data_IF_581604159832
#
_entry.id   IF_581604159832
#
_cell.length_a   1.000
_cell.length_b   1.000
_cell.length_c   1.000
_cell.angle_alpha   90.00
_cell.angle_beta   90.00
_cell.angle_gamma   90.00
#
_symmetry.space_group_name_H-M   'P 1'
#
loop_
_entity.id
_entity.type
_entity.pdbx_description
1 polymer ?
#
# COMPACT_ATOMS: atom_id res chain seq x y z
N UNK A 1 98.65 -6.12 -28.43
CA UNK A 1 98.30 -4.52 -27.55
C UNK A 1 97.43 -4.59 -28.02
N UNK A 2 95.57 -5.00 -27.36
CA UNK A 2 94.46 -4.56 -27.92
C UNK A 2 93.65 -3.69 -27.04
N UNK A 3 93.58 -2.25 -27.54
CA UNK A 3 92.76 -1.62 -27.44
C UNK A 3 90.95 -2.05 -27.74
N UNK A 4 90.56 -2.16 -26.46
CA UNK A 4 89.17 -2.68 -25.75
C UNK A 4 88.26 -1.64 -25.97
N UNK A 5 87.40 -1.34 -27.29
CA UNK A 5 86.58 -0.09 -27.45
C UNK A 5 85.21 -0.43 -26.54
N UNK A 6 84.94 0.44 -25.65
CA UNK A 6 84.00 0.71 -24.29
C UNK A 6 82.77 1.12 -25.71
N UNK A 7 81.56 0.16 -25.67
CA UNK A 7 80.25 0.63 -26.18
C UNK A 7 79.33 1.41 -25.08
N UNK A 8 79.64 2.56 -25.51
CA UNK A 8 78.25 3.82 -24.54
C UNK A 8 76.99 3.06 -24.63
N UNK A 9 76.47 2.32 -23.62
CA UNK A 9 75.42 2.17 -22.67
C UNK A 9 74.69 3.55 -22.17
N UNK A 10 73.80 3.86 -23.89
CA UNK A 10 72.94 5.36 -23.11
C UNK A 10 71.89 4.58 -21.97
N UNK A 11 71.93 5.29 -20.77
CA UNK A 11 70.55 5.07 -19.71
C UNK A 11 68.94 6.14 -20.43
N UNK A 12 68.62 5.67 -20.34
CA UNK A 12 67.17 6.11 -20.37
C UNK A 12 66.02 5.88 -21.22
N UNK A 13 65.87 5.00 -20.82
CA UNK A 13 63.95 4.17 -20.84
C UNK A 13 63.50 5.09 -19.67
N UNK A 14 62.91 6.52 -20.07
CA UNK A 14 61.99 7.22 -19.23
C UNK A 14 60.89 6.34 -19.64
N UNK A 15 59.71 6.10 -18.98
CA UNK A 15 58.30 5.87 -18.70
C UNK A 15 57.77 6.41 -19.74
N UNK A 16 57.27 6.84 -20.73
CA UNK A 16 56.91 7.20 -21.90
C UNK A 16 55.13 7.42 -21.12
N UNK A 17 55.13 7.93 -20.38
CA UNK A 17 53.53 8.41 -20.19
C UNK A 17 53.38 8.95 -21.34
N UNK A 18 51.84 8.53 -21.61
CA UNK A 18 51.20 8.94 -23.12
C UNK A 18 50.98 9.98 -22.64
N UNK A 19 51.61 10.91 -23.45
CA UNK A 19 51.37 12.50 -23.16
C UNK A 19 49.72 12.55 -23.93
N UNK A 20 48.79 13.74 -23.01
CA UNK A 20 47.67 13.95 -23.44
C UNK A 20 47.75 14.38 -24.64
N UNK A 21 48.25 14.78 -25.81
CA UNK A 21 48.81 15.18 -27.06
C UNK A 21 48.88 14.34 -27.88
N UNK A 22 49.80 12.90 -27.50
CA UNK A 22 49.89 12.10 -28.69
C UNK A 22 48.70 11.39 -28.47
N UNK A 23 47.77 11.27 -27.24
CA UNK A 23 46.21 10.34 -27.44
C UNK A 23 45.39 11.44 -29.06
N UNK A 24 45.81 12.72 -28.00
CA UNK A 24 44.46 13.30 -28.86
C UNK A 24 44.64 13.29 -30.80
N UNK A 25 46.29 13.14 -30.75
CA UNK A 25 46.89 13.31 -32.41
C UNK A 25 46.13 11.36 -32.53
N UNK A 26 46.60 10.71 -31.96
CA UNK A 26 46.15 9.53 -32.14
C UNK A 26 44.17 9.15 -32.44
N UNK A 27 43.10 9.82 -31.70
CA UNK A 27 42.42 9.88 -31.33
C UNK A 27 41.68 10.59 -33.03
N UNK A 28 42.37 12.01 -33.42
CA UNK A 28 42.20 12.83 -34.63
C UNK A 28 42.39 11.97 -35.75
N UNK A 29 43.64 11.01 -35.99
CA UNK A 29 44.60 10.29 -37.10
C UNK A 29 42.98 9.18 -37.40
N UNK A 30 42.27 8.56 -36.42
CA UNK A 30 41.45 7.54 -36.59
C UNK A 30 40.22 8.27 -35.64
N UNK A 31 39.32 9.14 -36.50
CA UNK A 31 38.58 10.22 -36.52
C UNK A 31 37.26 9.28 -36.83
N UNK A 32 37.85 8.60 -37.97
CA UNK A 32 36.55 7.80 -38.26
C UNK A 32 36.00 6.75 -37.65
N UNK A 33 37.00 5.82 -37.24
CA UNK A 33 36.36 4.96 -36.01
C UNK A 33 35.20 5.92 -35.00
N UNK A 34 36.20 6.97 -34.65
CA UNK A 34 34.69 7.66 -33.30
C UNK A 34 34.00 7.69 -34.01
N UNK A 35 33.48 8.40 -35.03
CA UNK A 35 32.33 8.59 -35.70
C UNK A 35 31.78 7.58 -35.43
N UNK A 36 32.13 6.17 -35.99
CA UNK A 36 31.62 4.73 -36.21
C UNK A 36 30.65 4.52 -35.00
N UNK A 37 31.49 4.33 -33.71
CA UNK A 37 31.84 3.89 -32.53
C UNK A 37 30.41 4.58 -32.06
N UNK A 38 30.71 6.42 -32.30
CA UNK A 38 29.77 7.11 -31.59
C UNK A 38 28.13 6.95 -32.72
N UNK A 39 27.93 6.61 -33.85
CA UNK A 39 26.98 6.25 -34.19
C UNK A 39 26.97 5.04 -33.96
N UNK A 40 26.94 4.11 -33.69
CA UNK A 40 26.52 3.00 -33.61
C UNK A 40 25.81 2.83 -31.81
N UNK A 41 26.46 3.64 -30.97
CA UNK A 41 26.01 3.87 -29.62
C UNK A 41 24.96 4.59 -29.28
N UNK A 42 24.84 5.96 -30.11
CA UNK A 42 23.93 6.49 -30.50
C UNK A 42 22.85 6.17 -31.57
N UNK A 43 22.59 4.97 -32.49
CA UNK A 43 21.79 4.24 -32.50
C UNK A 43 21.57 3.48 -31.75
N UNK A 44 22.22 2.45 -31.25
CA UNK A 44 21.74 1.49 -29.70
C UNK A 44 20.71 2.15 -28.81
N UNK A 45 21.13 3.08 -28.45
CA UNK A 45 20.61 4.04 -27.30
C UNK A 45 19.09 4.91 -27.65
N UNK A 46 18.80 4.89 -29.13
CA UNK A 46 17.72 5.46 -29.49
C UNK A 46 16.85 4.14 -29.04
N UNK A 47 17.61 3.43 -29.90
CA UNK A 47 16.70 2.12 -30.12
C UNK A 47 16.05 1.36 -29.12
N UNK A 48 17.05 1.62 -27.84
CA UNK A 48 16.93 1.39 -26.42
C UNK A 48 15.36 2.02 -26.08
N UNK A 49 16.13 3.11 -26.43
CA UNK A 49 14.80 4.44 -25.51
C UNK A 49 13.21 4.41 -25.99
N UNK A 50 13.49 4.09 -27.52
CA UNK A 50 12.12 3.81 -28.38
C UNK A 50 11.09 2.79 -27.93
N UNK A 51 12.27 1.26 -27.80
CA UNK A 51 11.33 0.13 -26.87
C UNK A 51 10.93 0.45 -25.37
N UNK A 52 11.49 1.20 -24.73
CA UNK A 52 11.40 1.26 -23.27
C UNK A 52 9.51 2.38 -22.58
N UNK A 53 8.99 1.87 -22.26
CA UNK A 53 8.06 3.01 -21.84
C UNK A 53 8.19 3.42 -20.84
N UNK A 54 7.96 5.42 -20.95
CA UNK A 54 8.23 5.89 -19.91
C UNK A 54 8.02 5.54 -18.44
N UNK A 55 8.48 5.78 -17.25
CA UNK A 55 7.93 5.46 -16.28
C UNK A 55 7.95 6.65 -15.43
N UNK A 56 6.54 7.44 -15.21
CA UNK A 56 6.21 8.23 -14.09
C UNK A 56 6.31 7.98 -13.16
N UNK A 57 6.69 9.19 -11.66
CA UNK A 57 6.16 9.17 -10.58
C UNK A 57 5.57 10.38 -10.18
N UNK A 58 4.50 9.87 -9.38
CA UNK A 58 4.07 10.95 -8.62
C UNK A 58 3.61 10.76 -7.36
N UNK A 59 3.73 11.82 -6.68
CA UNK A 59 4.14 12.09 -5.11
C UNK A 59 2.93 12.74 -4.33
N UNK A 60 2.21 12.42 -3.35
CA UNK A 60 1.57 12.98 -2.19
C UNK A 60 1.80 12.93 -1.18
N UNK A 61 2.12 13.92 0.16
CA UNK A 61 2.34 14.16 1.37
C UNK A 61 1.26 14.26 1.98
N UNK A 62 1.33 13.59 3.34
CA UNK A 62 0.10 13.28 4.18
C UNK A 62 0.76 13.92 5.38
N UNK A 63 -0.09 14.96 6.44
CA UNK A 63 0.00 15.60 7.78
C UNK A 63 -0.74 14.28 8.52
N UNK A 64 0.02 13.44 9.23
CA UNK A 64 -0.60 13.04 10.24
C UNK A 64 -0.84 14.05 11.77
N UNK A 65 -1.80 14.25 11.57
CA UNK A 65 -1.82 14.91 12.80
C UNK A 65 -1.60 14.46 14.47
N UNK A 66 -0.94 14.26 14.51
CA UNK A 66 -0.95 14.04 16.24
C UNK A 66 -2.05 14.74 17.19
N UNK A 67 -2.75 13.51 17.69
CA UNK A 67 -3.59 13.91 18.59
C UNK A 67 -2.76 14.47 20.11
N UNK A 68 -2.45 15.91 19.62
CA UNK A 68 -1.65 16.43 20.75
C UNK A 68 -2.70 16.79 21.80
N UNK A 69 -2.59 15.99 23.17
CA UNK A 69 -3.13 16.16 24.22
C UNK A 69 -3.80 17.82 24.73
N UNK A 70 -5.08 17.27 24.10
CA UNK A 70 -5.77 18.85 24.78
C UNK A 70 -5.28 19.37 26.14
N UNK A 71 -4.42 20.67 26.21
CA UNK A 71 -4.37 21.12 27.14
C UNK A 71 -5.46 21.83 27.65
N UNK A 72 -6.77 21.14 27.95
CA UNK A 72 -7.39 21.85 28.49
C UNK A 72 -9.08 20.89 28.73
N UNK A 73 -8.55 19.70 28.64
CA UNK A 73 -9.61 18.68 29.72
C UNK A 73 -9.10 18.53 30.61
N UNK A 74 -10.13 18.95 32.10
CA UNK A 74 -10.00 18.69 33.39
C UNK A 74 -9.08 17.78 34.06
N UNK A 75 -8.26 18.20 34.55
CA UNK A 75 -7.16 16.98 35.60
C UNK A 75 -8.31 15.86 35.94
N UNK A 76 -9.15 15.57 35.46
CA UNK A 76 -9.95 14.10 36.20
C UNK A 76 -10.17 13.10 34.97
N UNK A 77 -9.70 13.89 33.57
CA UNK A 77 -9.12 12.93 32.23
C UNK A 77 -8.06 12.05 32.40
N UNK A 78 -6.85 13.10 33.01
CA UNK A 78 -5.48 12.83 33.18
C UNK A 78 -5.38 11.49 34.02
N UNK A 79 -6.36 11.01 34.96
CA UNK A 79 -6.26 9.68 35.55
C UNK A 79 -6.54 9.00 34.56
N UNK A 80 -7.42 8.80 33.75
CA UNK A 80 -7.51 7.90 32.63
C UNK A 80 -6.55 8.04 31.08
N UNK A 81 -5.85 8.46 31.65
CA UNK A 81 -4.44 8.34 30.43
C UNK A 81 -3.29 7.53 31.40
N UNK A 82 -3.48 7.69 32.82
CA UNK A 82 -2.49 6.81 33.19
C UNK A 82 -2.98 5.27 33.56
N UNK A 83 -4.25 4.82 33.11
CA UNK A 83 -4.72 3.69 32.63
C UNK A 83 -4.22 3.18 31.15
N UNK A 84 -3.87 3.57 30.55
CA UNK A 84 -3.44 3.07 29.16
C UNK A 84 -5.04 3.37 28.23
N UNK A 85 -5.23 3.71 28.44
CA UNK A 85 -6.75 3.77 27.16
C UNK A 85 -6.71 5.04 26.38
N UNK A 86 -5.93 5.38 26.69
CA UNK A 86 -5.64 6.84 26.03
C UNK A 86 -4.05 7.31 25.64
N UNK A 87 -3.58 5.87 25.86
CA UNK A 87 -2.09 6.33 25.27
C UNK A 87 -1.70 6.23 23.44
N UNK A 88 -2.88 6.91 22.97
CA UNK A 88 -2.49 7.56 21.57
C UNK A 88 -1.52 8.52 21.34
N UNK A 89 -0.99 8.56 21.40
CA UNK A 89 0.42 8.96 20.44
C UNK A 89 0.40 8.14 19.44
N UNK A 90 0.07 8.81 17.87
CA UNK A 90 -0.04 8.48 16.45
C UNK A 90 1.34 8.77 16.30
N UNK A 91 1.43 7.16 16.98
CA UNK A 91 3.25 7.15 16.02
C UNK A 91 3.09 7.21 15.03
N UNK A 92 4.09 7.88 14.25
CA UNK A 92 4.41 8.41 12.48
C UNK A 92 4.86 7.18 12.02
N UNK A 93 5.32 6.44 13.05
CA UNK A 93 6.07 4.86 12.39
C UNK A 93 5.49 4.10 12.25
N UNK A 94 4.04 4.04 13.02
CA UNK A 94 3.12 3.02 12.33
C UNK A 94 2.01 3.48 11.77
N UNK A 95 1.77 4.43 11.39
CA UNK A 95 0.85 5.08 10.33
C UNK A 95 1.54 4.84 8.75
N UNK A 96 3.28 5.09 8.93
CA UNK A 96 4.14 4.58 7.78
C UNK A 96 4.22 2.98 7.73
N UNK A 97 4.19 2.41 8.33
CA UNK A 97 3.70 0.56 8.41
C UNK A 97 2.66 0.41 8.14
N UNK A 98 1.53 1.64 8.24
CA UNK A 98 0.16 1.25 7.99
C UNK A 98 -0.04 1.19 6.10
N UNK A 99 0.59 2.31 5.88
CA UNK A 99 0.61 2.90 4.22
C UNK A 99 1.34 1.78 3.63
N UNK A 100 2.44 1.09 4.04
CA UNK A 100 2.86 -0.02 3.58
C UNK A 100 1.70 -1.46 3.37
N UNK A 101 1.35 -1.57 4.41
CA UNK A 101 0.37 -2.93 4.25
C UNK A 101 -0.20 -3.43 3.39
N UNK A 102 0.07 -5.14 3.13
CA UNK A 102 -0.67 -5.36 1.81
C UNK A 102 -1.76 -5.24 1.75
N UNK A 103 -2.67 -5.20 2.86
CA UNK A 103 -4.33 -5.17 3.09
C UNK A 103 -5.24 -3.96 2.64
N UNK A 104 -4.41 -2.76 2.62
CA UNK A 104 -4.06 -1.21 2.53
C UNK A 104 -4.47 -1.64 0.88
N UNK A 105 -3.07 -2.04 0.17
CA UNK A 105 -3.35 -1.83 -1.34
C UNK A 105 -4.20 -2.70 -1.66
N UNK A 106 -4.41 -4.01 -1.12
CA UNK A 106 -5.51 -5.05 -1.83
C UNK A 106 -6.76 -4.57 -1.87
N UNK A 107 -7.67 -3.45 -0.60
CA UNK A 107 -8.07 -2.46 -1.45
C UNK A 107 -8.25 -1.61 -2.31
N UNK A 108 -7.24 -1.10 -2.55
CA UNK A 108 -7.02 0.29 -3.43
C UNK A 108 -7.01 -0.78 -4.53
N UNK A 109 -6.45 -1.91 -4.96
CA UNK A 109 -6.38 -2.69 -6.16
C UNK A 109 -7.76 -3.22 -6.14
N UNK A 110 -8.69 -3.33 -5.39
CA UNK A 110 -9.92 -4.02 -5.65
C UNK A 110 -10.54 -2.84 -5.91
N UNK A 111 -10.99 -1.59 -5.50
CA UNK A 111 -11.53 -0.52 -5.88
C UNK A 111 -11.18 0.70 -7.25
N UNK A 112 -9.86 0.56 -7.68
CA UNK A 112 -9.39 0.98 -8.65
C UNK A 112 -9.61 -0.46 -9.96
N UNK A 113 -9.86 -1.53 -9.39
CA UNK A 113 -9.38 -3.01 -10.84
C UNK A 113 -8.38 -2.98 -11.22
N UNK A 114 -6.91 -2.33 -10.51
CA UNK A 114 -6.09 -2.45 -10.74
C UNK A 114 -5.51 -4.38 -11.49
N UNK A 115 -6.33 -4.97 -10.98
CA UNK A 115 -5.88 -6.27 -11.20
C UNK A 115 -6.33 -6.36 -13.15
N UNK A 116 -6.66 -5.62 -13.49
CA UNK A 116 -6.97 -5.26 -15.39
C UNK A 116 -6.16 -4.61 -15.80
N UNK A 117 -5.03 -4.50 -16.95
CA UNK A 117 -4.59 -4.06 -17.64
C UNK A 117 -5.14 -3.96 -19.45
N UNK A 118 -5.11 -2.93 -19.86
CA UNK A 118 -5.37 -2.99 -21.06
C UNK A 118 -3.70 -2.13 -21.21
N UNK A 119 -3.86 -2.42 -22.55
CA UNK A 119 -2.38 -2.32 -23.64
C UNK A 119 -3.17 -1.88 -25.00
N UNK A 120 -2.26 -0.91 -25.54
CA UNK A 120 -2.65 -0.25 -26.98
C UNK A 120 -1.30 -1.16 -27.58
N UNK A 121 -1.43 -0.59 -28.74
CA UNK A 121 -0.16 -1.07 -29.83
C UNK A 121 0.17 0.17 -30.03
N UNK A 122 1.53 0.81 -29.12
CA UNK A 122 1.53 1.85 -30.01
C UNK A 122 2.86 1.63 -31.18
N UNK A 123 3.47 2.42 -31.48
CA UNK A 123 4.56 2.70 -33.06
C UNK A 123 5.51 1.85 -32.19
N UNK A 124 6.26 2.26 -31.10
CA UNK A 124 7.66 1.21 -30.94
C UNK A 124 7.33 -0.10 -29.75
N UNK A 125 6.44 0.60 -28.67
CA UNK A 125 6.04 0.06 -27.66
C UNK A 125 4.63 -0.60 -27.14
N UNK A 126 4.14 -1.18 -26.24
CA UNK A 126 3.04 -1.00 -26.01
C UNK A 126 2.78 0.13 -24.81
N UNK A 127 1.55 0.81 -25.12
CA UNK A 127 0.99 1.39 -24.04
C UNK A 127 0.22 1.51 -23.46
N UNK A 128 0.16 1.84 -21.97
CA UNK A 128 -1.12 1.52 -20.65
C UNK A 128 -1.89 2.45 -21.20
N UNK A 129 -3.14 1.74 -21.63
CA UNK A 129 -4.38 2.55 -21.70
C UNK A 129 -5.22 2.37 -20.09
N UNK A 130 -5.43 3.99 -19.44
CA UNK A 130 -6.29 3.86 -19.14
C UNK A 130 -7.04 5.29 -18.53
N UNK A 131 -7.86 5.25 -17.85
CA UNK A 131 -8.67 6.47 -17.20
C UNK A 131 -9.33 6.94 -18.77
N UNK A 132 -9.14 8.19 -18.91
CA UNK A 132 -9.28 8.97 -20.13
C UNK A 132 -8.49 8.43 -21.71
N UNK A 133 -8.05 7.55 -21.19
CA UNK A 133 -7.38 6.45 -22.64
C UNK A 133 -7.93 5.38 -22.70
N UNK A 134 -8.93 4.90 -21.75
CA UNK A 134 -9.32 3.52 -22.16
C UNK A 134 -10.66 3.47 -22.70
N UNK A 135 -11.02 3.66 -24.07
CA UNK A 135 -12.45 2.89 -24.66
C UNK A 135 -13.16 2.11 -24.17
N UNK A 136 -12.82 1.13 -23.28
CA UNK A 136 -14.08 0.03 -23.19
C UNK A 136 -13.37 -0.69 -21.59
N UNK A 137 -13.80 -0.76 -20.83
CA UNK A 137 -13.99 -1.44 -19.76
C UNK A 137 -14.22 -3.07 -19.79
N UNK A 138 -13.38 -4.02 -19.50
CA UNK A 138 -13.82 -5.52 -19.27
C UNK A 138 -14.13 -6.11 -18.19
N UNK A 139 -15.46 -6.66 -18.12
CA UNK A 139 -15.68 -7.31 -16.69
C UNK A 139 -15.44 -8.92 -17.43
N UNK A 140 -14.39 -10.13 -16.78
CA UNK A 140 -14.71 -11.36 -16.66
C UNK A 140 -15.04 -12.21 -15.66
N UNK A 141 -16.45 -12.45 -15.92
CA UNK A 141 -17.10 -13.53 -15.10
C UNK A 141 -16.65 -14.42 -15.05
N UNK A 142 -17.04 -15.54 -13.95
CA UNK A 142 -16.16 -17.46 -13.97
C UNK A 142 -15.23 -17.45 -13.41
N UNK A 143 -14.30 -16.36 -13.53
CA UNK A 143 -12.47 -16.34 -13.65
C UNK A 143 -12.15 -15.92 -11.60
N UNK A 144 -11.31 -16.68 -11.15
CA UNK A 144 -11.08 -16.88 -10.00
C UNK A 144 -10.40 -16.00 -10.03
N UNK A 145 -9.90 -14.77 -8.44
CA UNK A 145 -9.25 -13.90 -8.26
C UNK A 145 -8.04 -14.17 -8.43
N UNK A 146 -7.01 -15.83 -8.14
CA UNK A 146 -5.97 -16.07 -7.73
C UNK A 146 -5.68 -16.43 -9.34
N UNK A 147 -6.46 -16.14 -10.46
CA UNK A 147 -6.24 -16.90 -11.76
C UNK A 147 -5.64 -15.60 -12.86
N UNK A 148 -5.21 -15.40 -13.71
CA UNK A 148 -4.52 -14.30 -14.84
C UNK A 148 -4.90 -15.26 -15.78
N UNK A 149 -5.10 -14.28 -16.85
CA UNK A 149 -5.61 -14.02 -17.96
C UNK A 149 -5.41 -13.04 -18.83
N UNK A 150 -4.85 -13.27 -20.17
CA UNK A 150 -4.95 -12.39 -21.24
C UNK A 150 -5.86 -12.91 -22.96
N UNK A 151 -5.94 -11.60 -23.06
CA UNK A 151 -6.80 -11.68 -24.64
C UNK A 151 -6.16 -10.59 -25.43
N UNK A 152 -6.32 -10.64 -26.65
CA UNK A 152 -6.55 -9.52 -27.83
C UNK A 152 -7.79 -9.28 -27.97
N UNK A 153 -7.91 -7.81 -27.82
CA UNK A 153 -10.10 -7.74 -28.15
C UNK A 153 -9.57 -6.59 -29.38
N UNK A 154 -10.09 -7.13 -30.44
CA UNK A 154 -10.27 -5.83 -31.66
C UNK A 154 -11.66 -5.54 -32.03
N UNK A 155 -12.03 -4.13 -31.75
CA UNK A 155 -13.16 -3.67 -31.93
C UNK A 155 -13.38 -2.89 -33.16
N UNK A 156 -14.14 -3.29 -34.33
CA UNK A 156 -14.36 -2.88 -35.69
C UNK A 156 -15.24 -1.60 -35.64
N UNK A 157 -15.07 -0.75 -36.83
CA UNK A 157 -16.18 0.60 -36.76
C UNK A 157 -17.58 0.46 -36.73
N UNK A 158 -17.99 -1.21 -37.23
CA UNK A 158 -19.23 -1.16 -37.02
C UNK A 158 -19.58 -1.64 -35.76
N UNK A 159 -18.60 -1.64 -34.35
CA UNK A 159 -19.02 -2.61 -33.40
C UNK A 159 -18.88 -3.68 -32.94
N UNK A 160 -18.59 -4.61 -33.93
CA UNK A 160 -18.23 -6.09 -33.75
C UNK A 160 -17.13 -6.31 -33.20
N UNK A 161 -17.06 -7.19 -32.25
CA UNK A 161 -15.85 -7.47 -31.49
C UNK A 161 -15.19 -8.66 -31.96
N UNK A 162 -14.02 -8.99 -31.85
CA UNK A 162 -13.00 -10.17 -32.15
C UNK A 162 -11.72 -10.26 -31.09
N UNK A 163 -12.24 -11.18 -30.66
CA UNK A 163 -11.53 -11.87 -29.28
C UNK A 163 -10.74 -12.95 -29.70
N UNK A 164 -9.30 -12.95 -29.60
CA UNK A 164 -8.41 -13.78 -30.03
C UNK A 164 -7.18 -14.30 -28.80
N UNK A 165 -6.30 -14.75 -29.27
CA UNK A 165 -4.89 -14.61 -28.38
C UNK A 165 -5.40 -15.05 -26.74
N UNK A 166 -6.26 -16.15 -26.48
CA UNK A 166 -6.90 -16.49 -25.53
C UNK A 166 -5.65 -17.55 -24.32
N UNK A 167 -5.21 -16.60 -22.99
CA UNK A 167 -3.82 -16.81 -22.19
C UNK A 167 -4.43 -17.30 -21.02
N UNK A 168 -4.61 -18.35 -20.19
CA UNK A 168 -4.75 -18.48 -19.26
C UNK A 168 -3.80 -19.32 -18.20
N UNK A 169 -3.22 -18.39 -17.28
CA UNK A 169 -2.54 -18.86 -16.15
C UNK A 169 -0.89 -18.83 -17.07
N UNK A 170 -0.68 -18.11 -18.07
CA UNK A 170 0.35 -17.93 -19.06
C UNK A 170 0.27 -19.16 -19.98
N UNK A 171 -0.39 -20.45 -19.92
CA UNK A 171 -0.23 -21.10 -20.94
C UNK A 171 -1.45 -20.61 -22.32
N UNK A 172 -0.97 -20.52 -23.78
CA UNK A 172 -1.91 -20.34 -24.53
C UNK A 172 -2.98 -20.78 -25.00
N UNK A 173 -4.35 -20.49 -24.92
CA UNK A 173 -5.42 -21.66 -25.13
C UNK A 173 -5.92 -21.77 -26.97
N UNK A 174 -5.30 -22.45 -27.63
CA UNK A 174 -5.30 -22.77 -28.70
C UNK A 174 -6.75 -23.12 -29.27
N UNK A 175 -7.66 -21.74 -29.04
CA UNK A 175 -9.26 -21.86 -29.37
C UNK A 175 -9.11 -20.58 -30.40
N UNK A 176 -10.52 -20.93 -31.22
CA UNK A 176 -10.65 -20.06 -32.39
C UNK A 176 -10.57 -18.56 -32.10
N UNK A 177 -10.88 -17.64 -32.78
CA UNK A 177 -11.30 -16.63 -32.24
C UNK A 177 -12.55 -16.24 -32.05
N UNK A 178 -13.36 -15.73 -30.87
CA UNK A 178 -14.62 -15.42 -30.63
C UNK A 178 -15.48 -14.06 -31.16
N UNK A 179 -16.64 -14.48 -31.73
CA UNK A 179 -16.96 -12.81 -32.04
C UNK A 179 -18.42 -12.81 -31.35
N UNK A 180 -18.06 -11.11 -30.74
CA UNK A 180 -19.62 -10.26 -30.16
C UNK A 180 -20.18 -8.93 -30.64
N UNK A 181 -20.53 -8.76 -29.62
CA UNK A 181 -21.23 -7.42 -29.74
C UNK A 181 -20.79 -6.90 -28.35
N UNK A 182 -20.83 -5.32 -28.48
CA UNK A 182 -20.92 -4.44 -27.28
C UNK A 182 -21.91 -4.81 -26.10
N UNK A 183 -21.80 -4.87 -24.87
CA UNK A 183 -23.04 -5.18 -24.13
C UNK A 183 -23.26 -6.30 -23.73
N UNK A 184 -23.12 -7.78 -24.94
CA UNK A 184 -23.51 -8.64 -24.88
C UNK A 184 -22.69 -9.87 -23.87
N UNK A 185 -22.52 -10.39 -23.34
CA UNK A 185 -22.45 -11.28 -22.58
C UNK A 185 -21.89 -12.53 -23.71
N UNK A 186 -20.36 -12.74 -23.86
CA UNK A 186 -19.56 -13.76 -24.71
C UNK A 186 -19.06 -14.56 -24.08
N UNK A 187 -19.20 -15.50 -24.66
CA UNK A 187 -18.77 -16.81 -23.61
C UNK A 187 -17.28 -17.16 -24.51
N UNK A 188 -16.60 -17.19 -24.14
CA UNK A 188 -15.24 -17.43 -24.48
C UNK A 188 -14.46 -18.46 -23.26
N UNK A 189 -13.37 -18.99 -23.41
CA UNK A 189 -12.32 -19.85 -23.03
C UNK A 189 -12.13 -19.53 -21.93
N UNK A 190 -12.10 -18.39 -21.26
CA UNK A 190 -11.75 -17.73 -19.91
C UNK A 190 -13.15 -17.34 -19.30
N UNK A 191 -14.40 -17.91 -19.65
CA UNK A 191 -15.40 -17.52 -18.81
C UNK A 191 -16.05 -16.70 -20.37
N UNK A 192 -17.39 -16.02 -19.33
CA UNK A 192 -18.35 -15.12 -19.93
C UNK A 192 -18.01 -13.75 -19.79
N UNK A 193 -17.08 -13.08 -21.05
CA UNK A 193 -16.91 -11.70 -20.78
C UNK A 193 -18.27 -10.63 -21.67
N UNK A 194 -18.45 -9.65 -20.67
CA UNK A 194 -18.92 -8.13 -21.04
C UNK A 194 -17.91 -7.31 -21.50
N UNK A 195 -17.71 -6.54 -22.11
CA UNK A 195 -17.25 -5.26 -23.02
C UNK A 195 -18.32 -4.22 -22.80
N UNK A 196 -18.25 -3.29 -21.76
CA UNK A 196 -18.48 -2.15 -21.60
C UNK A 196 -18.03 -0.99 -22.40
N UNK A 197 -18.84 0.17 -22.78
CA UNK A 197 -18.12 1.10 -23.42
C UNK A 197 -18.49 2.54 -22.32
N UNK A 198 -16.65 2.70 -22.05
CA UNK A 198 -16.54 4.44 -21.86
C UNK A 198 -16.70 5.48 -22.18
N UNK A 199 -17.21 6.65 -21.49
CA UNK A 199 -16.85 7.60 -21.82
C UNK A 199 -16.12 8.21 -23.25
N UNK A 200 -15.01 7.61 -23.32
CA UNK A 200 -14.04 8.06 -24.27
C UNK A 200 -14.12 7.16 -25.44
N UNK A 201 -15.10 6.33 -25.39
CA UNK A 201 -15.20 5.29 -26.76
C UNK A 201 -15.48 6.04 -27.69
N UNK A 202 -15.27 5.88 -29.17
CA UNK A 202 -15.64 6.99 -30.31
C UNK A 202 -16.28 5.65 -31.09
N UNK A 203 -17.61 6.01 -31.60
CA UNK A 203 -18.31 4.74 -32.63
C UNK A 203 -17.64 5.57 -33.60
N UNK A 204 -17.52 4.33 -34.86
CA UNK A 204 -16.80 4.40 -35.55
C UNK A 204 -15.56 3.93 -35.73
N UNK A 205 -14.60 4.73 -34.87
CA UNK A 205 -13.09 3.90 -34.80
C UNK A 205 -12.59 2.37 -34.44
N UNK A 206 -11.84 1.98 -35.31
CA UNK A 206 -11.32 1.00 -34.92
C UNK A 206 -10.35 0.67 -33.66
N UNK A 207 -10.50 -0.29 -32.74
CA UNK A 207 -9.49 -0.03 -31.34
C UNK A 207 -8.86 -1.68 -31.61
N UNK A 208 -7.57 -1.58 -31.22
CA UNK A 208 -6.62 -2.90 -30.83
C UNK A 208 -6.58 -2.96 -29.69
N UNK A 209 -6.48 -3.62 -28.61
CA UNK A 209 -6.23 -3.86 -27.14
C UNK A 209 -6.06 -4.93 -26.81
N UNK A 210 -4.56 -4.94 -25.81
CA UNK A 210 -4.64 -6.38 -24.95
C UNK A 210 -5.08 -6.00 -24.15
N UNK A 211 -5.74 -6.85 -23.19
CA UNK A 211 -6.52 -7.17 -21.70
C UNK A 211 -5.95 -7.88 -21.31
N UNK A 212 -4.96 -8.15 -20.39
CA UNK A 212 -4.49 -8.62 -18.74
C UNK A 212 -5.08 -8.55 -17.95
N UNK A 213 -5.65 -9.79 -17.34
CA UNK A 213 -6.10 -9.63 -16.25
C UNK A 213 -4.42 -10.54 -15.15
N UNK A 214 -4.11 -9.80 -13.86
CA UNK A 214 -3.41 -10.67 -13.10
C UNK A 214 -4.18 -11.04 -11.85
N UNK A 215 -3.09 -12.12 -11.40
CA UNK A 215 -3.85 -12.84 -10.15
C UNK A 215 -4.14 -11.27 -9.31
N UNK A 216 -5.25 -11.16 -8.34
CA UNK A 216 -5.04 -10.43 -7.12
C UNK A 216 -3.71 -10.04 -6.57
N UNK A 217 -3.08 -11.54 -6.10
CA UNK A 217 -1.85 -11.33 -5.54
C UNK A 217 -1.33 -10.90 -6.00
N UNK A 218 -0.56 -10.84 -7.54
CA UNK A 218 0.26 -10.17 -8.21
C UNK A 218 -0.09 -8.63 -8.80
N UNK A 219 -0.94 -8.26 -9.00
CA UNK A 219 -1.21 -6.94 -8.93
C UNK A 219 -1.26 -6.16 -7.40
N UNK A 220 -1.52 -6.57 -6.07
CA UNK A 220 -1.35 -6.22 -5.10
C UNK A 220 0.40 -6.13 -4.92
N UNK A 221 0.87 -7.09 -5.05
CA UNK A 221 2.54 -6.95 -5.02
C UNK A 221 3.19 -6.35 -6.28
N UNK A 222 2.43 -5.88 -7.34
CA UNK A 222 3.62 -5.27 -8.11
C UNK A 222 3.04 -3.56 -7.89
N UNK A 223 1.43 -3.56 -7.09
CA UNK A 223 1.62 -1.91 -6.75
C UNK A 223 2.35 -1.66 -5.54
N UNK A 224 2.86 -2.98 -4.73
CA UNK A 224 3.26 -2.70 -3.11
C UNK A 224 4.79 -2.02 -3.25
N UNK A 225 5.18 -3.17 -4.78
CA UNK A 225 6.72 -2.82 -5.01
C UNK A 225 7.13 -1.50 -6.11
N UNK A 226 5.90 -0.49 -6.40
CA UNK A 226 6.01 0.61 -7.49
C UNK A 226 5.34 1.44 -6.10
N UNK A 227 5.37 1.06 -5.11
CA UNK A 227 4.63 2.35 -3.74
C UNK A 227 5.82 2.88 -3.27
N UNK A 228 6.57 3.53 -2.67
CA UNK A 228 7.75 4.17 -1.68
C UNK A 228 7.03 5.14 -0.37
N UNK A 229 7.29 4.96 0.52
CA UNK A 229 6.30 5.32 1.49
C UNK A 229 7.57 6.09 2.47
N UNK A 230 8.04 7.78 2.68
CA UNK A 230 8.91 7.85 3.80
C UNK A 230 8.80 9.00 4.44
N UNK A 231 9.26 9.10 5.20
CA UNK A 231 9.14 10.22 5.86
C UNK A 231 10.06 11.45 5.05
N UNK A 232 9.07 12.53 5.54
CA UNK A 232 9.78 13.65 4.84
C UNK A 232 10.99 14.62 6.32
N UNK A 233 10.71 14.11 7.43
CA UNK A 233 11.80 14.61 7.93
C UNK A 233 11.72 13.78 9.61
N UNK A 234 13.16 13.33 9.97
CA UNK A 234 12.63 12.74 11.50
C UNK A 234 12.02 13.31 12.16
N UNK A 235 11.70 14.75 12.15
CA UNK A 235 10.89 14.74 13.47
C UNK A 235 9.44 15.64 12.78
N UNK A 236 9.41 15.72 11.85
CA UNK A 236 8.05 15.90 10.83
C UNK A 236 7.17 14.57 10.71
N UNK A 237 6.10 14.95 11.32
CA UNK A 237 4.50 14.22 11.39
C UNK A 237 4.05 14.42 9.66
N UNK A 238 4.78 14.01 8.81
CA UNK A 238 4.41 14.69 7.18
C UNK A 238 5.43 12.98 6.92
N UNK A 239 4.32 12.02 6.22
CA UNK A 239 4.60 11.15 5.57
C UNK A 239 4.08 11.38 4.22
N UNK A 240 5.66 11.14 3.05
CA UNK A 240 5.97 11.27 1.75
C UNK A 240 5.60 9.81 1.03
N UNK A 241 3.98 10.03 0.17
CA UNK A 241 4.11 8.80 -1.06
C UNK A 241 4.36 8.96 -2.07
N UNK A 242 5.06 8.11 -2.43
CA UNK A 242 5.45 7.93 -4.05
C UNK A 242 5.47 6.59 -4.97
N UNK A 243 4.38 6.99 -5.99
CA UNK A 243 4.08 5.96 -6.70
C UNK A 243 4.68 5.69 -8.24
N UNK A 244 5.16 5.20 -8.78
CA UNK A 244 5.93 4.85 -10.50
C UNK A 244 5.12 3.78 -10.87
N UNK A 245 4.55 4.16 -12.13
CA UNK A 245 3.61 4.00 -13.08
C UNK A 245 4.18 4.45 -14.88
N UNK A 246 3.43 3.53 -15.51
CA UNK A 246 3.34 3.90 -17.23
C UNK A 246 2.52 5.09 -17.58
N UNK A 247 1.20 5.36 -16.21
CA UNK A 247 0.21 6.08 -16.61
C UNK A 247 0.39 6.91 -15.42
N UNK A 248 0.36 8.30 -15.85
CA UNK A 248 0.66 9.06 -15.08
C UNK A 248 -1.03 9.63 -14.47
N UNK A 249 -1.82 9.46 -14.43
CA UNK A 249 -3.42 9.24 -13.95
C UNK A 249 -3.55 8.12 -12.82
N UNK A 250 -3.04 6.89 -13.78
CA UNK A 250 -3.30 6.00 -12.98
C UNK A 250 -2.23 6.00 -11.58
N UNK A 251 -1.33 6.90 -11.54
CA UNK A 251 -0.42 6.61 -10.78
C UNK A 251 -1.20 7.64 -9.44
N UNK A 252 -1.74 9.38 -10.31
CA UNK A 252 -2.58 9.81 -9.16
C UNK A 252 -3.72 8.76 -8.48
N UNK A 253 -4.34 8.71 -8.94
CA UNK A 253 -5.96 7.28 -8.44
C UNK A 253 -5.37 6.34 -7.42
N UNK A 254 -3.96 6.30 -7.81
CA UNK A 254 -3.87 5.10 -7.02
C UNK A 254 -3.11 5.31 -5.48
N UNK A 255 -2.42 6.65 -5.69
CA UNK A 255 -1.82 7.31 -4.68
C UNK A 255 -3.37 8.06 -3.72
N UNK A 256 -4.48 8.52 -4.55
CA UNK A 256 -5.86 8.88 -4.37
C UNK A 256 -6.68 8.20 -3.09
N UNK A 257 -6.44 7.01 -4.12
CA UNK A 257 -7.50 5.83 -3.47
C UNK A 257 -6.40 5.47 -2.23
N UNK A 258 -5.25 5.25 -2.25
CA UNK A 258 -4.78 5.14 -0.87
C UNK A 258 -4.81 5.67 0.12
N UNK A 259 -4.98 7.16 -0.17
CA UNK A 259 -5.10 8.27 0.99
C UNK A 259 -6.55 7.91 1.81
N UNK A 260 -7.41 7.71 0.49
CA UNK A 260 -9.12 7.62 0.55
C UNK A 260 -9.41 6.39 2.13
N UNK A 261 -8.72 5.42 1.33
CA UNK A 261 -8.76 3.85 2.03
C UNK A 261 -7.86 3.99 3.14
N UNK A 262 -7.39 4.86 3.18
CA UNK A 262 -6.20 4.61 4.81
C UNK A 262 -6.96 5.84 5.56
N UNK A 263 -7.76 6.59 5.65
CA UNK A 263 -8.93 7.74 5.53
C UNK A 263 -10.51 6.79 6.57
N UNK A 264 -10.72 6.34 5.31
CA UNK A 264 -12.05 5.50 5.74
C UNK A 264 -11.64 4.70 6.94
N UNK A 265 -10.40 4.06 7.03
CA UNK A 265 -10.03 2.95 7.66
C UNK A 265 -9.75 3.12 9.16
N UNK A 266 -8.78 4.55 9.29
CA UNK A 266 -8.62 5.35 10.24
C UNK A 266 -9.87 5.81 11.00
N UNK A 267 -10.79 6.54 10.57
CA UNK A 267 -12.61 6.78 11.13
C UNK A 267 -13.24 5.67 11.39
N UNK A 268 -13.33 4.44 10.91
CA UNK A 268 -13.90 3.20 11.30
C UNK A 268 -13.18 3.08 12.68
N UNK A 269 -11.94 2.53 12.70
CA UNK A 269 -10.79 2.14 13.98
C UNK A 269 -11.40 3.14 14.97
N UNK A 270 -11.13 4.25 14.81
CA UNK A 270 -12.05 5.70 15.80
C UNK A 270 -13.17 5.35 16.62
N UNK A 271 -14.21 5.17 15.34
CA UNK A 271 -15.70 4.87 15.91
C UNK A 271 -15.44 3.50 16.58
N UNK A 272 -14.87 2.61 16.38
CA UNK A 272 -15.55 1.10 17.06
C UNK A 272 -14.72 1.12 18.21
N UNK A 273 -12.99 1.70 18.40
CA UNK A 273 -12.60 2.38 19.69
C UNK A 273 -13.74 3.16 20.42
N UNK A 274 -14.67 4.26 20.06
CA UNK A 274 -15.51 4.80 20.75
C UNK A 274 -16.00 4.62 20.98
N UNK A 275 -17.13 3.52 20.38
CA UNK A 275 -18.19 2.55 20.36
C UNK A 275 -18.13 1.66 21.81
N UNK A 276 -16.72 0.90 21.91
CA UNK A 276 -16.28 0.10 22.43
C UNK A 276 -16.32 0.33 24.13
N UNK A 277 -15.45 1.83 23.93
CA UNK A 277 -15.45 2.86 25.37
C UNK A 277 -16.88 3.31 25.99
N UNK A 278 -17.74 3.58 24.90
CA UNK A 278 -19.08 3.92 25.51
C UNK A 278 -19.45 2.65 26.24
N UNK A 279 -19.52 1.54 25.75
CA UNK A 279 -20.27 0.45 25.91
C UNK A 279 -19.86 -0.25 27.43
N UNK A 280 -18.10 0.06 27.71
CA UNK A 280 -17.62 -0.73 28.31
C UNK A 280 -18.05 0.47 29.29
N UNK A 281 -17.95 1.84 29.35
CA UNK A 281 -18.46 2.53 30.53
C UNK A 281 -19.79 2.38 31.09
N UNK A 282 -20.68 2.16 30.27
CA UNK A 282 -22.36 1.72 30.29
C UNK A 282 -22.27 0.26 31.23
N UNK A 283 -21.34 -0.08 31.01
CA UNK A 283 -21.50 -1.31 31.82
C UNK A 283 -20.62 -1.21 33.24
N UNK A 284 -19.88 -0.66 33.19
CA UNK A 284 -19.43 -0.15 34.29
C UNK A 284 -20.19 0.35 35.57
N UNK A 285 -20.88 1.70 34.45
CA UNK A 285 -21.57 2.50 35.40
C UNK A 285 -22.86 1.47 36.68
N UNK A 286 -23.29 0.65 35.59
CA UNK A 286 -24.35 -0.48 36.08
C UNK A 286 -23.51 -1.36 36.85
N UNK A 287 -22.64 -1.57 37.01
CA UNK A 287 -21.97 -2.65 38.14
C UNK A 287 -21.86 -1.64 39.31
N UNK A 288 -21.30 -0.11 38.96
CA UNK A 288 -21.29 0.59 40.33
C UNK A 288 -22.35 1.40 40.99
N UNK A 289 -23.82 1.64 40.11
CA UNK A 289 -24.47 1.38 40.43
C UNK A 289 -25.55 0.72 41.77
N UNK A 290 -25.20 -0.89 40.99
CA UNK A 290 -25.73 -2.42 41.84
C UNK A 290 -24.75 -1.74 43.46
N UNK A 291 -23.24 -1.63 43.65
CA UNK A 291 -22.59 -1.84 44.75
C UNK A 291 -23.03 -0.73 44.89
N UNK A 292 -23.29 0.47 44.52
CA UNK A 292 -23.44 2.02 45.53
C UNK A 292 -24.84 1.68 46.43
N UNK A 293 -25.84 1.03 45.61
CA UNK A 293 -27.07 0.32 45.93
C UNK A 293 -27.22 -0.57 47.39
N UNK A 294 -25.99 -1.60 47.18
CA UNK A 294 -25.76 -2.79 47.93
C UNK A 294 -25.32 -2.10 49.43
N UNK A 295 -24.37 -0.74 49.04
CA UNK A 295 -23.78 -0.35 50.13
C UNK A 295 -24.66 0.67 50.84
N UNK A 296 -25.39 1.29 50.21
CA UNK A 296 -26.52 2.41 51.12
C UNK A 296 -27.86 1.13 51.70
N UNK A 297 -28.02 0.00 51.50
CA UNK A 297 -28.70 -0.48 52.20
C UNK A 297 -27.86 -1.43 53.45
N UNK A 298 -26.75 -1.33 52.78
CA UNK A 298 -25.79 -2.10 54.31
C UNK A 298 -25.77 -1.22 55.59
N UNK A 299 -25.71 0.55 54.51
CA UNK A 299 -25.12 1.38 55.54
C UNK A 299 -26.37 1.57 56.70
N UNK A 300 -27.71 1.77 55.71
CA UNK A 300 -29.05 1.95 56.09
C UNK A 300 -29.67 0.78 57.24
N UNK A 301 -29.68 -0.58 56.92
CA UNK A 301 -29.39 -1.77 58.19
C UNK A 301 -27.99 -1.66 59.40
N UNK A 302 -26.96 -1.10 58.99
CA UNK A 302 -26.47 -1.16 60.05
C UNK A 302 -26.49 -0.18 61.20
N UNK A 303 -27.20 1.36 60.57
CA UNK A 303 -27.38 2.48 61.17
C UNK A 303 -28.85 1.89 61.94
N UNK A 304 -29.73 1.40 61.86
CA UNK A 304 -30.82 0.74 62.57
C UNK A 304 -30.76 0.01 63.59
N UNK A 305 -29.96 -0.96 63.05
CA UNK A 305 -29.25 -1.92 64.26
C UNK A 305 -28.64 -1.90 65.16
N UNK A 306 -27.48 -0.54 65.24
CA UNK A 306 -26.57 0.02 66.12
C UNK A 306 -27.11 1.28 66.93
N UNK A 307 -27.79 2.03 66.47
CA UNK A 307 -28.41 3.24 66.90
C UNK A 307 -27.13 4.26 67.02
N UNK A 308 -26.42 4.50 66.54
CA UNK A 308 -25.32 5.14 66.26
C UNK A 308 -25.50 6.52 65.85
N UNK A 309 -25.32 7.99 66.68
CA UNK A 309 -25.42 9.10 65.93
C UNK A 309 -24.29 9.68 65.44
N UNK A 310 -22.93 8.65 65.30
CA UNK A 310 -21.88 9.55 64.49
C UNK A 310 -21.36 8.56 63.47
N UNK A 311 -21.66 8.35 62.31
CA UNK A 311 -21.34 7.62 61.97
C UNK A 311 -20.33 8.28 60.38
N UNK A 312 -20.33 9.81 60.69
CA UNK A 312 -19.93 10.67 59.59
C UNK A 312 -18.60 10.39 59.35
N UNK A 313 -17.79 10.40 60.87
CA UNK A 313 -16.08 10.18 60.64
C UNK A 313 -15.75 8.75 60.18
N UNK A 314 -16.39 7.77 60.51
CA UNK A 314 -16.22 6.33 60.17
C UNK A 314 -16.62 6.17 58.78
N UNK A 315 -17.61 6.79 58.30
CA UNK A 315 -17.88 6.50 56.85
C UNK A 315 -16.77 7.02 56.41
N UNK A 316 -16.48 8.42 56.74
CA UNK A 316 -15.21 9.23 55.93
C UNK A 316 -13.64 8.20 55.08
N UNK A 317 -13.64 7.39 56.66
CA UNK A 317 -12.27 6.60 56.42
C UNK A 317 -12.89 5.48 55.72
N UNK A 318 -14.12 5.02 56.00
CA UNK A 318 -13.73 3.23 54.91
C UNK A 318 -14.20 3.97 53.69
N UNK A 319 -14.71 5.07 53.73
CA UNK A 319 -15.30 5.30 51.89
C UNK A 319 -14.07 5.69 51.15
N UNK A 320 -13.09 6.52 51.94
CA UNK A 320 -11.35 6.63 51.44
C UNK A 320 -11.15 5.32 51.31
N UNK A 321 -11.03 3.96 52.17
CA UNK A 321 -10.60 2.61 51.81
C UNK A 321 -10.98 2.16 50.76
N UNK A 322 -12.31 2.37 50.78
CA UNK A 322 -13.35 1.41 49.67
C UNK A 322 -12.96 2.19 48.29
N UNK A 323 -12.84 3.38 48.27
CA UNK A 323 -12.53 4.09 47.06
C UNK A 323 -11.41 3.72 46.33
N UNK A 324 -9.96 3.90 47.33
CA UNK A 324 -8.62 2.90 46.75
C UNK A 324 -8.81 1.58 46.12
N UNK A 325 -9.56 0.87 46.69
CA UNK A 325 -9.69 -0.17 46.44
C UNK A 325 -10.37 -0.71 45.13
N UNK A 326 -11.71 0.08 44.89
CA UNK A 326 -12.46 0.01 43.91
C UNK A 326 -11.55 0.85 42.32
N UNK A 327 -10.66 1.94 42.74
CA UNK A 327 -9.31 2.60 41.73
C UNK A 327 -8.08 1.35 41.24
N UNK A 328 -8.06 0.58 42.42
CA UNK A 328 -7.36 -0.86 42.17
C UNK A 328 -8.14 -1.88 41.40
N UNK A 329 -8.88 -2.18 41.30
CA UNK A 329 -10.33 -3.18 40.81
C UNK A 329 -10.61 -2.74 39.39
N UNK A 330 -10.22 -1.40 39.04
CA UNK A 330 -10.95 -0.43 37.98
C UNK A 330 -9.28 -0.93 37.21
N UNK A 331 -8.65 -0.59 37.67
CA UNK A 331 -7.28 -0.74 36.80
C UNK A 331 -7.18 -1.45 36.54
N UNK A 332 -7.24 -2.98 36.99
CA UNK A 332 -6.73 -4.59 36.60
C UNK A 332 -7.80 -5.16 35.98
N UNK A 333 -9.07 -4.80 36.01
CA UNK A 333 -10.25 -4.69 35.21
C UNK A 333 -9.53 -4.48 33.65
N UNK A 334 -9.74 -3.20 33.65
CA UNK A 334 -9.14 -2.31 32.77
C UNK A 334 -7.78 -2.82 31.59
N UNK A 335 -6.86 -3.52 32.63
CA UNK A 335 -5.60 -4.05 31.81
C UNK A 335 -5.72 -5.38 31.28
N UNK A 336 -6.82 -6.29 31.98
CA UNK A 336 -7.80 -7.23 31.69
C UNK A 336 -8.19 -7.21 30.59
N UNK A 337 -9.19 -6.20 30.44
CA UNK A 337 -10.04 -6.39 29.12
C UNK A 337 -9.28 -5.31 28.22
N UNK A 338 -8.47 -4.61 28.04
CA UNK A 338 -7.41 -4.29 27.03
C UNK A 338 -6.69 -6.08 26.50
N UNK A 339 -6.42 -6.26 27.59
CA UNK A 339 -4.91 -7.66 26.69
C UNK A 339 -6.13 -8.41 26.44
N UNK A 340 -7.62 -8.52 26.95
CA UNK A 340 -8.44 -9.60 26.05
C UNK A 340 -9.12 -8.98 24.67
N UNK A 341 -9.01 -7.57 24.54
CA UNK A 341 -9.31 -7.02 23.23
C UNK A 341 -7.81 -7.46 22.22
N UNK A 342 -6.86 -7.09 22.71
CA UNK A 342 -5.45 -7.31 21.79
C UNK A 342 -5.21 -8.41 21.56
N UNK A 343 -5.91 -9.76 22.55
CA UNK A 343 -5.67 -10.72 22.37
C UNK A 343 -6.40 -10.91 20.96
N UNK A 344 -7.98 -10.78 21.16
CA UNK A 344 -8.62 -10.97 20.42
C UNK A 344 -8.44 -10.16 18.91
N UNK A 345 -8.28 -8.99 18.73
CA UNK A 345 -7.38 -8.44 17.32
C UNK A 345 -6.17 -9.23 17.04
N UNK A 346 -5.45 -9.54 17.29
CA UNK A 346 -4.16 -9.73 16.88
C UNK A 346 -4.55 -11.86 17.08
N UNK A 347 -6.07 -12.20 17.39
CA UNK A 347 -6.56 -14.14 16.90
C UNK A 347 -7.26 -13.19 15.56
N UNK A 348 -7.68 -12.75 15.30
CA UNK A 348 -8.51 -12.11 14.20
C UNK A 348 -7.50 -11.36 12.72
N UNK A 349 -6.59 -10.96 13.07
CA UNK A 349 -5.47 -10.51 12.43
C UNK A 349 -4.91 -11.83 11.58
N UNK A 350 -4.30 -12.87 12.77
CA UNK A 350 -3.05 -13.78 12.77
C UNK A 350 -3.75 -14.84 11.89
N UNK A 351 -5.39 -14.85 11.70
CA UNK A 351 -5.73 -15.40 10.34
C UNK A 351 -5.47 -15.42 9.17
N UNK A 352 -5.10 -13.88 8.97
CA UNK A 352 -4.75 -13.17 7.97
C UNK A 352 -3.08 -13.30 7.52
N UNK A 353 -2.45 -13.20 8.41
CA UNK A 353 -1.01 -13.40 8.03
C UNK A 353 -0.36 -14.72 8.01
N UNK A 354 -1.09 -15.73 8.33
CA UNK A 354 -0.91 -17.29 7.96
C UNK A 354 -1.18 -17.74 6.44
N UNK A 355 -1.81 -16.43 5.53
CA UNK A 355 -1.97 -16.59 3.86
C UNK A 355 -0.20 -16.74 3.24
N UNK A 356 0.97 -16.06 3.89
CA UNK A 356 2.13 -15.63 3.12
C UNK A 356 3.40 -16.36 3.92
N UNK A 357 3.71 -17.39 4.17
CA UNK A 357 4.98 -17.89 4.44
C UNK A 357 5.17 -18.31 3.02
N UNK A 358 6.26 -18.04 2.61
CA UNK A 358 7.14 -18.23 1.10
C UNK A 358 7.70 -19.94 1.57
N UNK A 359 7.32 -20.90 0.77
CA UNK A 359 7.54 -22.23 0.97
C UNK A 359 9.30 -22.07 0.71
N UNK A 360 10.17 -21.84 1.58
CA UNK A 360 11.75 -22.16 1.32
C UNK A 360 12.11 -23.15 0.73
N UNK A 361 12.00 -23.52 -0.69
CA UNK A 361 12.81 -24.72 -1.33
C UNK A 361 14.66 -24.73 -1.01
N UNK A 362 14.61 -25.22 -0.07
CA UNK A 362 16.16 -25.82 -0.06
C UNK A 362 16.94 -26.21 -1.09
N UNK A 363 17.40 -25.75 -1.93
CA UNK A 363 18.82 -26.41 -2.63
C UNK A 363 19.92 -26.71 -1.65
#
# INVERSE_FOLDING_TARGET
MMTVNQKNIKPGQQDDFLRIQDLLYLCLARWKWFVLSLAVTIGAATAYLLRTPAVYTRTASVLIKEDSKGKSVSSDLESFSEFGLFQSGTNVNNELITFRSPSLMTEVVKRLRLDMNYFVRGKFHRQVAYGLTLPVDVTINDLPENESAGFTLEIQPDGTLYLSDFIRNGTDLEEKDVKGSLLDSITTPLGKIIIHTTPNYVKGEAYTLYVGKSSLYNAVNSCSSNLSVSLNSEKASVIDLSFKDNSTQRAEDVLSMLISVYNENWVKDKNQIAVSTSMFINERLGVIERELGNVDEDISSYKSEHLLPDVQAASSMYMAQSSAANAQILSLNNQLYMTRYIRNYFSNDLTLIHISEPTRQAE
#
